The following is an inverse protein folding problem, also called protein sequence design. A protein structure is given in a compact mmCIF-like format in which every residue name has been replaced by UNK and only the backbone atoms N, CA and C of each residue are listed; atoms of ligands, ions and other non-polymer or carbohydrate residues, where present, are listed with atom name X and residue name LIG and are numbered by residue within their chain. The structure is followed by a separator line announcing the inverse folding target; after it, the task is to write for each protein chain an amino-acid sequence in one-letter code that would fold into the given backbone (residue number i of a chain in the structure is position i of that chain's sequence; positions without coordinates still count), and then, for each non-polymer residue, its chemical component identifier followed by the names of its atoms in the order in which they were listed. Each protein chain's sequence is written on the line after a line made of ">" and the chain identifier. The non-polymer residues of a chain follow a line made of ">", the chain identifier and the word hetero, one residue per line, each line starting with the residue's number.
data_IF_098119513021
#
_entry.id   IF_098119513021
#
_cell.length_a   1.000
_cell.length_b   1.000
_cell.length_c   1.000
_cell.angle_alpha   90.00
_cell.angle_beta   90.00
_cell.angle_gamma   90.00
#
_symmetry.space_group_name_H-M   'P 1'
#
loop_
_entity.id
_entity.type
_entity.pdbx_description
1 polymer ?
#
# COMPACT_ATOMS: atom_id res chain seq x y z
N UNK A 1 18.89 -5.49 -0.05
CA UNK A 1 19.13 -6.03 1.66
C UNK A 1 17.17 -6.36 1.90
N UNK A 2 16.05 -5.40 1.45
CA UNK A 2 14.88 -5.69 1.55
C UNK A 2 14.21 -7.62 1.35
N UNK A 3 14.96 -7.60 0.61
CA UNK A 3 14.70 -9.29 0.10
C UNK A 3 14.35 -9.94 1.12
N UNK A 4 15.48 -9.91 1.84
CA UNK A 4 15.61 -11.21 3.22
C UNK A 4 14.52 -10.93 4.24
N UNK A 5 14.35 -9.93 4.47
CA UNK A 5 12.87 -9.28 5.48
C UNK A 5 11.80 -9.90 5.51
N UNK A 6 11.33 -9.84 3.61
CA UNK A 6 10.25 -10.35 3.38
C UNK A 6 10.47 -11.67 3.51
N UNK A 7 11.42 -12.92 3.23
CA UNK A 7 11.18 -14.08 3.00
C UNK A 7 11.18 -14.68 4.82
N UNK A 8 11.67 -13.97 5.73
CA UNK A 8 11.68 -14.26 7.45
C UNK A 8 10.65 -13.86 7.74
N UNK A 9 9.20 -13.51 7.33
CA UNK A 9 7.93 -12.92 7.80
C UNK A 9 6.84 -14.23 6.90
N UNK A 10 7.57 -14.82 6.05
CA UNK A 10 6.35 -16.00 5.29
C UNK A 10 5.71 -16.86 6.21
N UNK A 11 6.89 -17.22 7.21
CA UNK A 11 6.37 -19.02 7.93
C UNK A 11 5.49 -18.27 8.69
N UNK A 12 5.23 -17.10 9.65
CA UNK A 12 4.03 -16.93 10.62
C UNK A 12 3.04 -16.42 9.86
N UNK A 13 2.76 -15.86 8.66
CA UNK A 13 1.72 -15.98 7.93
C UNK A 13 1.09 -17.11 7.35
N UNK A 14 1.71 -18.15 6.83
CA UNK A 14 0.95 -19.69 6.39
C UNK A 14 0.70 -19.87 8.20
N UNK A 15 1.51 -20.39 8.81
CA UNK A 15 0.20 -20.89 10.11
C UNK A 15 -1.21 -20.21 10.34
N UNK A 16 -1.03 -18.92 10.36
CA UNK A 16 -2.54 -18.04 10.85
C UNK A 16 -3.39 -18.55 9.45
N UNK A 17 -2.75 -18.38 7.98
CA UNK A 17 -3.34 -18.85 7.22
C UNK A 17 -4.22 -20.37 6.89
N UNK A 18 -3.65 -21.28 7.39
CA UNK A 18 -3.75 -22.64 7.82
C UNK A 18 -5.22 -22.78 8.79
N UNK A 19 -4.56 -22.41 9.94
CA UNK A 19 -5.24 -22.20 11.06
C UNK A 19 -7.10 -21.70 11.11
N UNK A 20 -6.86 -20.62 9.69
CA UNK A 20 -8.19 -20.08 9.10
C UNK A 20 -9.01 -20.67 8.34
N UNK A 21 -8.04 -21.32 7.45
CA UNK A 21 -8.88 -22.37 6.45
C UNK A 21 -9.24 -23.78 7.09
N UNK A 22 -8.54 -24.05 8.33
CA UNK A 22 -9.56 -25.19 8.75
C UNK A 22 -10.81 -24.78 9.47
N UNK A 23 -11.11 -23.16 9.71
CA UNK A 23 -12.14 -22.93 10.09
C UNK A 23 -13.34 -22.16 8.90
N UNK A 24 -12.66 -22.80 7.77
CA UNK A 24 -13.47 -22.67 6.25
C UNK A 24 -13.30 -20.88 5.63
N UNK A 25 -12.39 -20.23 5.83
CA UNK A 25 -11.73 -19.04 5.52
C UNK A 25 -11.53 -18.98 4.02
N UNK A 26 -11.94 -18.55 3.06
CA UNK A 26 -11.83 -18.19 1.57
C UNK A 26 -10.50 -17.33 1.54
N UNK A 27 -9.90 -17.90 0.07
CA UNK A 27 -9.05 -16.52 -0.90
C UNK A 27 -9.37 -15.33 -0.46
N UNK A 28 -10.52 -14.79 -0.59
CA UNK A 28 -11.36 -13.66 -0.17
C UNK A 28 -10.71 -13.20 1.36
N UNK A 29 -10.44 -14.00 2.82
CA UNK A 29 -9.91 -13.33 3.72
C UNK A 29 -8.47 -12.78 3.70
N UNK A 30 -8.01 -13.51 2.90
CA UNK A 30 -6.39 -13.24 2.55
C UNK A 30 -6.27 -12.16 2.15
N UNK A 31 -7.46 -11.67 0.93
CA UNK A 31 -7.10 -10.61 0.28
C UNK A 31 -7.42 -9.41 0.48
N UNK A 32 -8.85 -9.52 1.62
CA UNK A 32 -9.03 -8.30 2.24
C UNK A 32 -8.16 -7.87 3.62
N UNK A 33 -6.89 -8.78 4.09
CA UNK A 33 -5.90 -8.94 4.86
C UNK A 33 -5.16 -7.59 4.28
N UNK A 34 -4.76 -7.77 2.95
CA UNK A 34 -3.65 -7.05 2.38
C UNK A 34 -4.20 -6.12 1.68
N UNK A 35 -5.60 -5.83 1.28
CA UNK A 35 -6.47 -4.67 1.00
C UNK A 35 -6.17 -3.80 2.58
N UNK A 36 -7.11 -4.22 3.49
CA UNK A 36 -6.47 -3.45 4.61
C UNK A 36 -5.44 -2.47 5.01
N UNK A 37 -4.08 -3.82 4.77
CA UNK A 37 -2.93 -3.14 5.03
C UNK A 37 -1.97 -2.18 4.08
N UNK A 38 -2.56 -2.57 3.30
CA UNK A 38 -2.28 -1.18 2.13
C UNK A 38 -3.13 -0.29 1.53
N UNK A 39 -4.62 0.06 2.17
CA UNK A 39 -5.20 0.89 2.42
C UNK A 39 -4.68 1.87 3.35
N UNK A 40 -4.55 1.18 4.82
CA UNK A 40 -3.83 2.45 5.43
C UNK A 40 -2.80 2.64 5.18
N UNK A 41 -1.74 2.19 4.79
CA UNK A 41 -0.32 2.58 4.17
C UNK A 41 -0.63 3.33 2.96
N UNK A 42 -1.47 3.48 2.10
CA UNK A 42 -1.55 4.59 1.26
C UNK A 42 -2.58 5.94 2.13
N UNK A 43 -3.54 5.91 2.90
CA UNK A 43 -3.87 6.88 3.43
C UNK A 43 -2.77 7.55 4.51
N UNK A 44 -1.76 7.17 5.13
CA UNK A 44 -1.14 7.98 5.56
C UNK A 44 0.15 8.61 4.54
N UNK A 45 0.33 7.75 3.46
CA UNK A 45 1.07 8.55 2.62
C UNK A 45 0.55 9.74 2.03
N UNK A 46 -1.01 9.36 1.77
CA UNK A 46 -1.77 10.69 1.21
C UNK A 46 -1.81 11.86 1.84
N UNK A 47 -2.36 11.72 3.52
CA UNK A 47 -1.85 12.49 4.52
C UNK A 47 -0.81 13.57 3.71
N UNK A 48 0.37 12.72 4.34
CA UNK A 48 1.42 13.45 4.45
C UNK A 48 1.69 14.04 2.96
N UNK A 49 1.52 13.40 2.04
CA UNK A 49 1.30 14.15 0.33
C UNK A 49 0.76 15.14 0.10
N UNK A 50 -0.69 15.79 1.01
CA UNK A 50 -1.45 16.90 1.14
C UNK A 50 -0.54 17.84 1.83
N UNK A 51 -0.42 17.67 2.92
CA UNK A 51 0.64 18.30 3.68
C UNK A 51 1.87 18.79 3.27
N UNK A 52 2.66 17.97 3.04
CA UNK A 52 3.65 18.39 2.01
C UNK A 52 3.27 19.38 0.82
N UNK A 53 2.29 19.33 -0.18
CA UNK A 53 1.66 19.18 -1.38
C UNK A 53 0.98 21.27 -0.80
N UNK A 54 0.75 20.98 -0.09
CA UNK A 54 -0.18 22.27 0.55
C UNK A 54 0.84 23.71 0.95
N UNK A 55 2.05 22.87 1.41
CA UNK A 55 3.20 23.69 2.53
C UNK A 55 4.02 24.43 1.56
N UNK A 56 4.38 23.14 0.15
CA UNK A 56 4.81 23.43 -0.79
C UNK A 56 3.91 24.71 -2.01
N UNK A 57 2.76 24.31 -2.25
CA UNK A 57 2.39 25.29 -2.77
C UNK A 57 2.58 26.97 -2.04
N UNK A 58 1.64 26.74 -0.87
CA UNK A 58 1.28 28.16 0.21
C UNK A 58 3.12 28.81 -0.23
N UNK A 59 4.28 28.28 0.05
CA UNK A 59 5.95 28.75 -0.18
C UNK A 59 5.91 29.54 -1.82
N UNK A 60 5.45 28.30 -2.67
CA UNK A 60 5.61 28.83 -3.94
C UNK A 60 4.58 30.08 -4.47
N UNK A 61 3.41 30.16 -3.81
CA UNK A 61 2.30 30.98 -4.63
C UNK A 61 2.54 32.33 -3.76
N UNK A 62 2.89 32.66 -2.48
CA UNK A 62 2.83 33.71 -1.41
C UNK A 62 3.86 34.29 -1.66
N UNK A 63 5.38 33.63 -2.06
CA UNK A 63 6.66 33.68 -1.49
C UNK A 63 7.55 34.16 -3.14
N UNK A 64 6.83 33.60 -4.33
CA UNK A 64 7.34 33.48 -5.21
C UNK A 64 6.33 34.48 -6.46
N UNK A 65 5.24 33.61 -6.18
CA UNK A 65 4.51 34.41 -7.45
C UNK A 65 3.42 35.80 -7.12
N UNK A 66 3.24 36.31 -5.31
CA UNK A 66 2.60 37.19 -4.44
C UNK A 66 1.13 36.96 -4.90
N UNK A 67 0.74 35.82 -5.00
CA UNK A 67 -0.68 35.32 -5.40
C UNK A 67 -1.23 34.73 -3.85
N UNK A 68 -2.62 35.11 -3.43
CA UNK A 68 -3.33 34.75 -2.14
C UNK A 68 -3.63 32.87 -2.78
N UNK A 69 -2.73 32.71 -1.56
CA UNK A 69 -3.10 31.20 -1.36
C UNK A 69 -4.75 30.78 -0.75
N UNK A 70 -5.01 29.60 -1.57
CA UNK A 70 -6.72 29.27 -1.34
C UNK A 70 -6.17 27.52 -1.43
N UNK A 71 -6.77 26.85 -0.14
CA UNK A 71 -6.88 25.46 0.16
C UNK A 71 -8.15 24.88 -0.48
N UNK A 72 -7.86 24.11 -1.63
CA UNK A 72 -9.14 23.53 -1.85
C UNK A 72 -9.54 22.40 -1.41
N UNK A 73 -10.74 21.77 -0.60
CA UNK A 73 -10.76 20.34 0.47
C UNK A 73 -10.63 19.53 -0.66
N UNK A 74 -11.99 19.68 -1.75
CA UNK A 74 -12.16 19.11 -2.94
C UNK A 74 -10.99 18.69 -3.50
N UNK A 75 -9.85 19.07 -3.79
CA UNK A 75 -8.86 18.36 -4.24
C UNK A 75 -7.92 17.75 -3.55
N UNK A 76 -7.84 18.14 -2.20
CA UNK A 76 -7.19 17.32 -1.48
C UNK A 76 -7.70 16.25 -0.88
N UNK A 77 -9.79 16.11 -1.07
CA UNK A 77 -9.53 14.35 -0.78
C UNK A 77 -9.37 13.53 -2.46
N UNK A 78 -9.47 14.11 -3.33
CA UNK A 78 -9.07 13.45 -4.64
C UNK A 78 -7.84 13.16 -4.39
N UNK A 79 -6.78 13.68 -4.45
CA UNK A 79 -5.38 13.55 -3.77
C UNK A 79 -5.21 11.85 -2.99
N UNK A 80 -5.90 12.39 -1.50
CA UNK A 80 -5.80 11.29 -0.78
C UNK A 80 -6.67 10.26 -1.69
N UNK A 81 -7.94 9.98 -1.86
CA UNK A 81 -8.92 9.34 -2.97
C UNK A 81 -7.72 8.40 -3.31
N UNK A 82 -6.95 9.01 -4.86
CA UNK A 82 -6.04 8.47 -5.68
C UNK A 82 -5.02 8.19 -5.42
N UNK A 83 -4.44 8.44 -4.24
CA UNK A 83 -3.04 7.52 -3.71
C UNK A 83 -3.62 6.37 -3.08
N UNK A 84 -4.59 6.65 -2.17
CA UNK A 84 -5.09 5.22 -1.89
C UNK A 84 -4.88 4.22 -2.70
N UNK A 85 -6.11 4.39 -4.03
CA UNK A 85 -6.35 4.04 -4.76
C UNK A 85 -5.20 3.25 -5.54
N UNK A 86 -3.93 3.94 -5.89
CA UNK A 86 -2.99 3.63 -6.84
C UNK A 86 -2.16 2.69 -6.11
N UNK A 87 -1.77 2.83 -4.34
CA UNK A 87 -1.01 2.27 -3.40
C UNK A 87 -1.89 0.76 -3.40
N UNK A 88 -3.12 1.11 -3.49
CA UNK A 88 -3.29 -0.68 -3.41
C UNK A 88 -3.25 -1.14 -4.75
N UNK A 89 -3.38 -0.64 -5.77
CA UNK A 89 -3.19 -0.87 -7.06
C UNK A 89 -1.79 -1.67 -7.48
N UNK A 90 -0.72 -0.91 -6.95
CA UNK A 90 0.65 -0.89 -7.08
C UNK A 90 0.88 -2.44 -5.53
N UNK A 91 0.34 -2.25 -4.70
CA UNK A 91 0.56 -3.22 -3.94
C UNK A 91 -0.09 -4.93 -4.01
N UNK A 92 -1.26 -4.68 -4.64
CA UNK A 92 -2.48 -5.63 -5.29
C UNK A 92 -1.12 -6.39 -6.66
N UNK A 93 -0.80 -5.75 -7.45
CA UNK A 93 -0.42 -5.83 -8.54
C UNK A 93 1.43 -6.68 -8.43
N UNK A 94 1.95 -6.26 -7.41
CA UNK A 94 3.30 -6.33 -6.45
C UNK A 94 2.91 -8.08 -5.95
N UNK A 95 1.90 -8.38 -5.13
CA UNK A 95 1.51 -9.16 -4.53
C UNK A 95 0.91 -10.38 -5.28
N UNK A 96 0.53 -10.05 -6.40
CA UNK A 96 0.18 -11.12 -7.93
C UNK A 96 1.12 -11.75 -8.33
N UNK A 97 2.51 -10.75 -8.71
CA UNK A 97 3.53 -11.07 -8.91
C UNK A 97 4.55 -11.54 -8.42
N UNK A 98 4.63 -11.69 -7.26
CA UNK A 98 5.25 -12.91 -6.04
C UNK A 98 4.73 -13.89 -5.75
N UNK A 99 2.89 -14.03 -6.12
CA UNK A 99 2.53 -15.39 -6.03
C UNK A 99 2.69 -15.73 -7.34
N UNK A 100 2.31 -15.68 -8.08
CA UNK A 100 2.34 -15.47 -9.69
C UNK A 100 3.98 -16.08 -10.11
N UNK A 101 5.14 -16.15 -9.09
CA UNK A 101 6.19 -17.01 -9.14
C UNK A 101 6.17 -18.14 -8.51
N UNK A 102 6.17 -19.41 -9.01
CA UNK A 102 5.52 -20.80 -8.92
C UNK A 102 6.53 -20.76 -7.95
N UNK A 103 6.12 -21.36 -6.88
CA UNK A 103 6.99 -21.79 -5.67
C UNK A 103 7.59 -23.41 -6.06
N UNK A 104 8.32 -23.53 -7.17
CA UNK A 104 8.45 -24.66 -7.52
C UNK A 104 10.35 -24.82 -7.63
N UNK A 105 11.15 -24.32 -7.57
CA UNK A 105 12.15 -24.98 -7.21
C UNK A 105 12.83 -24.58 -5.71
N UNK A 106 12.25 -24.67 -5.12
CA UNK A 106 13.09 -25.11 -3.77
C UNK A 106 12.53 -26.53 -3.33
N UNK A 107 11.89 -27.29 -4.09
CA UNK A 107 11.98 -28.81 -3.69
C UNK A 107 12.83 -29.43 -4.72
N UNK A 108 13.78 -29.01 -5.52
CA UNK A 108 14.43 -29.66 -5.75
C UNK A 108 16.07 -29.45 -5.72
N UNK A 109 16.33 -29.40 -4.79
CA UNK A 109 18.03 -29.85 -4.79
C UNK A 109 18.07 -30.81 -3.71
N UNK A 110 18.69 -31.77 -4.16
CA UNK A 110 19.49 -32.99 -3.17
C UNK A 110 20.10 -33.15 -2.34
#
# INVERSE_FOLDING_TARGET
>A
VLGGAIAAGRRARIYDAVVLKTFGATRFAVMGAYLAEFAVLGLFTAIFAVFAGSLAAYFVTVEAMDVDFSFFASVALSIIALGVIATVVVGFIGTWTALGAKAAPILRSP
#
